data_IF_697761145098
#
_entry.id   IF_697761145098
#
_cell.length_a   1.000
_cell.length_b   1.000
_cell.length_c   1.000
_cell.angle_alpha   90.00
_cell.angle_beta   90.00
_cell.angle_gamma   90.00
#
_symmetry.space_group_name_H-M   'P 1'
#
loop_
_entity.id
_entity.type
_entity.pdbx_description
1 polymer ?
#
# COMPACT_ATOMS: atom_id res chain seq x y z
N UNK A 1 13.36 -11.23 11.95
CA UNK A 1 13.98 -10.65 11.14
C UNK A 1 14.51 -11.86 9.53
N UNK A 2 14.00 -11.94 8.35
CA UNK A 2 14.47 -13.03 7.65
C UNK A 2 14.94 -12.17 6.48
N UNK A 3 15.94 -13.06 6.04
CA UNK A 3 16.45 -12.75 4.45
C UNK A 3 15.72 -13.61 3.51
N UNK A 4 15.60 -13.10 2.43
CA UNK A 4 14.92 -13.83 1.17
C UNK A 4 15.57 -15.06 1.07
N UNK A 5 15.15 -16.02 0.71
CA UNK A 5 15.73 -17.37 -0.46
C UNK A 5 16.02 -17.41 -1.59
N UNK A 6 16.71 -17.68 -2.04
CA UNK A 6 17.10 -17.24 -3.58
C UNK A 6 15.89 -17.34 -4.25
N UNK A 7 14.86 -18.91 -3.89
CA UNK A 7 13.39 -18.83 -4.67
C UNK A 7 12.93 -17.78 -4.42
N UNK A 8 12.59 -16.93 -3.62
CA UNK A 8 12.11 -15.51 -2.66
C UNK A 8 12.57 -14.45 -3.93
N UNK A 9 13.91 -14.25 -4.01
CA UNK A 9 14.28 -13.49 -5.01
C UNK A 9 14.01 -13.01 -6.02
N UNK A 10 14.14 -14.73 -6.75
CA UNK A 10 13.40 -14.59 -7.86
C UNK A 10 12.51 -14.35 -8.32
N UNK A 11 11.29 -14.90 -7.58
CA UNK A 11 9.84 -14.25 -7.44
C UNK A 11 9.92 -13.10 -7.57
N UNK A 12 10.65 -12.42 -6.80
CA UNK A 12 10.28 -11.16 -6.59
C UNK A 12 10.76 -10.00 -8.03
N UNK A 13 12.23 -10.89 -8.48
CA UNK A 13 12.65 -10.06 -9.73
C UNK A 13 11.76 -10.37 -10.77
N UNK A 14 10.71 -11.32 -11.10
CA UNK A 14 9.64 -11.66 -11.87
C UNK A 14 8.69 -10.44 -11.52
N UNK A 15 7.77 -10.24 -10.53
CA UNK A 15 6.87 -9.51 -10.24
C UNK A 15 7.58 -7.74 -10.21
N UNK A 16 8.29 -7.70 -10.17
CA UNK A 16 9.22 -6.27 -9.77
C UNK A 16 8.61 -5.44 -10.79
N UNK A 17 8.51 -6.23 -12.16
CA UNK A 17 8.39 -4.85 -13.17
C UNK A 17 7.00 -4.94 -13.28
N UNK A 18 5.81 -5.55 -12.54
CA UNK A 18 4.44 -5.55 -12.72
C UNK A 18 3.96 -4.82 -11.04
N UNK A 19 4.86 -5.11 -10.08
CA UNK A 19 4.87 -3.77 -8.92
C UNK A 19 5.00 -2.65 -9.35
N UNK A 20 6.26 -2.18 -10.11
CA UNK A 20 6.67 -1.10 -10.03
C UNK A 20 5.52 -0.46 -11.37
N UNK A 21 5.30 -0.95 -12.12
CA UNK A 21 4.02 -0.54 -13.29
C UNK A 21 2.90 -0.13 -12.68
N UNK A 22 2.38 -0.88 -11.87
CA UNK A 22 1.28 -0.76 -11.20
C UNK A 22 1.50 0.33 -9.83
N UNK A 23 2.51 0.66 -9.02
CA UNK A 23 2.46 1.60 -8.23
C UNK A 23 2.92 3.20 -9.22
N UNK A 24 3.50 3.12 -10.46
CA UNK A 24 2.92 4.01 -11.19
C UNK A 24 2.06 4.62 -11.42
N UNK A 25 0.87 3.60 -12.07
CA UNK A 25 -0.10 3.96 -11.67
C UNK A 25 -1.19 4.52 -10.69
N UNK A 26 -0.94 3.88 -9.81
CA UNK A 26 -1.00 4.35 -8.96
C UNK A 26 -0.50 5.74 -8.28
N UNK A 27 0.50 6.35 -8.63
CA UNK A 27 0.62 7.80 -8.33
C UNK A 27 0.40 8.09 -9.63
N UNK A 28 0.29 7.84 -10.71
CA UNK A 28 -0.68 8.71 -11.88
C UNK A 28 -1.93 9.14 -11.58
N UNK A 29 -2.78 8.38 -10.92
CA UNK A 29 -4.07 8.39 -10.64
C UNK A 29 -3.80 9.59 -9.30
N UNK A 30 -3.29 9.52 -8.51
CA UNK A 30 -2.98 10.58 -7.30
C UNK A 30 -2.34 11.71 -7.81
N UNK A 31 -1.42 12.05 -9.01
CA UNK A 31 -1.34 13.37 -8.76
C UNK A 31 -2.47 13.61 -10.08
N UNK A 32 -3.39 12.64 -10.90
CA UNK A 32 -3.95 13.29 -11.36
C UNK A 32 -5.42 14.00 -10.39
N UNK A 33 -5.28 13.10 -9.56
CA UNK A 33 -6.50 13.75 -8.60
C UNK A 33 -6.14 14.79 -7.67
N UNK A 34 -4.84 14.94 -7.25
CA UNK A 34 -4.61 16.25 -6.81
C UNK A 34 -4.03 17.72 -8.27
N UNK A 35 -3.83 17.34 -9.18
CA UNK A 35 -4.13 18.42 -10.24
C UNK A 35 -5.23 18.56 -10.39
N UNK A 36 -6.43 17.94 -10.83
CA UNK A 36 -7.80 18.09 -11.14
C UNK A 36 -8.64 18.85 -9.82
N UNK A 37 -8.20 18.29 -8.51
CA UNK A 37 -8.87 19.09 -7.36
C UNK A 37 -10.28 18.42 -7.10
N UNK A 38 -10.72 17.60 -7.91
CA UNK A 38 -11.96 17.47 -7.95
C UNK A 38 -12.02 15.96 -8.61
N UNK A 39 -13.14 15.02 -8.73
CA UNK A 39 -13.35 13.83 -8.85
C UNK A 39 -12.75 12.71 -8.12
N UNK A 40 -13.71 11.77 -7.12
CA UNK A 40 -13.10 10.81 -7.10
C UNK A 40 -12.70 9.15 -7.61
N UNK A 41 -13.21 9.48 -8.70
CA UNK A 41 -12.68 8.18 -9.84
C UNK A 41 -11.28 8.29 -9.67
N UNK A 42 -10.16 9.06 -10.12
CA UNK A 42 -9.07 9.41 -9.98
C UNK A 42 -8.47 8.58 -8.41
N UNK A 43 -9.48 9.13 -7.36
CA UNK A 43 -8.75 7.99 -6.23
C UNK A 43 -8.96 6.93 -6.44
N UNK A 44 -9.99 5.82 -6.73
CA UNK A 44 -10.84 4.92 -7.09
C UNK A 44 -9.80 3.91 -7.43
N UNK A 45 -9.17 4.69 -8.74
CA UNK A 45 -8.30 3.98 -9.59
C UNK A 45 -7.04 3.73 -8.46
N UNK A 46 -6.58 5.05 -7.86
CA UNK A 46 -5.36 4.63 -7.07
C UNK A 46 -5.80 3.21 -6.30
N UNK A 47 -7.11 3.78 -5.30
CA UNK A 47 -7.72 1.96 -4.03
C UNK A 47 -6.81 0.83 -5.50
N UNK A 48 -7.74 1.27 -6.45
CA UNK A 48 -7.91 -0.70 -6.82
C UNK A 48 -6.57 -0.89 -7.61
N UNK A 49 -5.18 0.12 -7.50
CA UNK A 49 -3.43 -0.37 -7.86
C UNK A 49 -2.98 -0.55 -6.73
N UNK A 50 -3.88 -0.11 -5.59
CA UNK A 50 -2.95 -0.26 -4.29
C UNK A 50 -3.76 -1.71 -3.87
N UNK A 51 -4.74 -1.74 -4.12
CA UNK A 51 -5.00 -2.86 -4.06
C UNK A 51 -4.41 -4.24 -4.16
N UNK A 52 -4.02 -4.19 -5.48
CA UNK A 52 -3.13 -4.91 -6.29
C UNK A 52 -2.20 -5.61 -6.48
N UNK A 53 -1.40 -4.53 -5.90
CA UNK A 53 0.04 -4.05 -5.05
C UNK A 53 -0.03 -4.96 -4.02
N UNK A 54 -1.00 -4.95 -2.68
CA UNK A 54 -0.85 -5.41 -1.64
C UNK A 54 -1.30 -7.01 -1.76
N UNK A 55 -2.77 -7.08 -2.86
CA UNK A 55 -2.73 -9.51 -3.32
C UNK A 55 -1.10 -9.61 -3.85
N UNK A 56 -0.47 -9.18 -4.53
CA UNK A 56 0.82 -9.40 -4.99
C UNK A 56 1.91 -9.80 -3.79
N UNK A 57 1.92 -8.55 -2.77
CA UNK A 57 3.05 -8.45 -1.94
C UNK A 57 2.71 -9.61 -0.95
N UNK A 58 1.26 -9.75 -0.74
CA UNK A 58 0.64 -10.57 0.20
C UNK A 58 1.27 -12.53 -0.26
N UNK A 59 1.12 -12.55 -1.55
CA UNK A 59 1.01 -13.62 -2.40
C UNK A 59 2.69 -13.97 -1.82
N UNK A 60 3.44 -13.55 -2.35
CA UNK A 60 4.72 -13.78 -1.87
C UNK A 60 5.21 -13.30 -0.52
N UNK A 61 4.23 -13.24 0.32
CA UNK A 61 4.96 -13.44 1.81
C UNK A 61 5.95 -12.37 1.86
N UNK A 62 5.81 -11.21 1.46
CA UNK A 62 6.59 -9.91 2.20
C UNK A 62 5.81 -9.21 2.88
N UNK A 63 5.66 -9.70 4.17
CA UNK A 63 4.69 -8.76 5.10
C UNK A 63 4.89 -7.92 5.53
N UNK A 64 5.64 -6.92 5.64
CA UNK A 64 5.88 -5.30 5.48
C UNK A 64 5.59 -4.64 4.43
N UNK A 65 5.82 -5.29 3.17
CA UNK A 65 5.57 -4.34 2.12
C UNK A 65 4.02 -4.60 2.10
N UNK A 66 3.52 -6.02 2.05
CA UNK A 66 2.17 -5.87 2.40
C UNK A 66 1.90 -5.22 2.70
N UNK A 67 1.52 -4.83 4.31
CA UNK A 67 1.41 -4.41 5.25
C UNK A 67 1.54 -3.32 4.84
N UNK A 68 2.58 -2.19 4.39
CA UNK A 68 2.47 -0.92 3.72
C UNK A 68 1.15 -0.71 2.93
N UNK A 69 1.69 -1.44 1.72
CA UNK A 69 0.44 -1.17 0.62
C UNK A 69 -0.97 -1.59 1.30
N UNK A 70 -1.51 -2.40 1.91
CA UNK A 70 -2.66 -2.41 2.51
C UNK A 70 -2.83 -1.07 3.24
N UNK A 71 -2.06 -0.36 4.45
CA UNK A 71 -1.80 1.09 4.66
C UNK A 71 -2.30 1.91 3.97
N UNK A 72 -1.47 1.92 2.82
CA UNK A 72 -1.94 2.64 1.31
C UNK A 72 -3.34 3.17 0.73
N UNK A 73 -3.69 1.28 0.41
CA UNK A 73 -4.85 1.72 0.14
C UNK A 73 -5.93 2.14 0.76
N UNK A 74 -5.72 1.97 2.21
CA UNK A 74 -7.05 2.27 3.44
C UNK A 74 -6.82 3.70 3.42
N UNK A 75 -5.88 4.01 3.25
CA UNK A 75 -5.67 5.98 3.28
C UNK A 75 -6.08 6.17 1.96
N UNK A 76 -6.03 5.82 0.73
CA UNK A 76 -6.36 6.16 -0.68
C UNK A 76 -8.28 5.78 -0.06
N UNK A 77 -8.06 4.76 -0.13
CA UNK A 77 -9.93 4.78 0.32
C UNK A 77 -10.61 5.55 0.90
N UNK A 78 -10.10 6.15 2.28
CA UNK A 78 -10.51 6.70 2.95
C UNK A 78 -10.75 8.19 2.39
N UNK A 79 -9.62 8.60 1.71
CA UNK A 79 -9.76 9.90 0.78
C UNK A 79 -10.93 9.73 -0.62
N UNK A 80 -11.63 8.67 -0.94
CA UNK A 80 -12.35 8.84 -1.76
C UNK A 80 -13.40 8.63 -1.48
N UNK A 81 -14.04 8.06 -0.02
CA UNK A 81 -14.84 8.27 0.24
C UNK A 81 -15.23 9.04 1.22
N UNK A 82 -14.35 9.93 1.41
CA UNK A 82 -14.51 11.32 2.05
C UNK A 82 -14.77 10.97 3.72
N UNK A 83 -13.96 9.88 4.13
CA UNK A 83 -13.85 9.32 5.84
C UNK A 83 -12.49 10.12 6.05
N UNK A 84 -11.51 11.00 5.23
CA UNK A 84 -10.39 10.75 5.71
C UNK A 84 -10.16 12.42 5.19
N UNK A 85 -10.44 13.50 5.69
CA UNK A 85 -10.07 14.94 5.35
C UNK A 85 -8.89 14.93 4.36
N UNK A 86 -9.42 15.17 3.22
CA UNK A 86 -8.26 15.85 2.17
C UNK A 86 -7.34 16.76 2.54
N UNK A 87 -5.99 16.15 2.38
CA UNK A 87 -5.01 17.78 2.63
C UNK A 87 -3.89 17.58 2.29
N UNK A 88 -3.12 18.48 1.95
CA UNK A 88 -1.74 17.98 0.97
C UNK A 88 -0.60 17.06 2.22
N UNK A 89 -0.98 17.19 3.32
CA UNK A 89 -0.25 16.28 3.84
C UNK A 89 -0.57 14.70 3.70
N UNK A 90 -1.93 14.97 3.80
CA UNK A 90 -2.16 13.54 3.16
C UNK A 90 -1.84 12.74 2.09
N UNK A 91 -1.59 13.60 0.76
CA UNK A 91 -1.74 13.94 -0.39
C UNK A 91 0.14 13.20 -0.61
N UNK A 92 0.63 14.38 0.23
CA UNK A 92 2.25 14.05 -0.05
C UNK A 92 2.67 13.09 0.85
N UNK A 93 2.16 12.65 1.89
CA UNK A 93 2.31 11.53 2.44
C UNK A 93 2.22 10.10 1.99
N UNK A 94 1.23 9.72 1.54
CA UNK A 94 0.84 8.76 0.53
C UNK A 94 1.33 8.98 -0.58
N UNK A 95 1.73 10.06 -1.12
CA UNK A 95 2.57 9.84 -3.17
C UNK A 95 4.05 9.41 -2.32
N UNK A 96 4.76 9.70 -1.29
CA UNK A 96 6.21 9.16 -0.33
C UNK A 96 5.67 7.91 -0.74
N UNK A 97 5.04 7.27 -0.10
CA UNK A 97 4.77 5.85 0.46
C UNK A 97 4.87 5.54 -1.14
N UNK A 98 4.04 5.95 -1.78
CA UNK A 98 4.38 4.98 -3.40
C UNK A 98 5.71 5.04 -3.84
N UNK A 99 6.16 6.31 -3.81
CA UNK A 99 7.77 6.14 -4.55
C UNK A 99 8.58 5.08 -3.90
N UNK A 100 8.49 5.05 -1.86
CA UNK A 100 9.39 4.88 -1.75
C UNK A 100 9.69 3.06 -1.88
N UNK A 101 8.20 2.26 -1.70
CA UNK A 101 8.05 1.09 -1.84
C UNK A 101 9.26 0.70 -2.83
N UNK A 102 8.51 0.88 -4.03
CA UNK A 102 9.88 0.40 -5.32
C UNK A 102 11.09 0.10 -4.52
N UNK A 103 11.72 1.84 -4.09
CA UNK A 103 13.50 1.39 -3.48
C UNK A 103 13.22 0.25 -2.52
N UNK A 104 12.48 0.18 -1.63
CA UNK A 104 12.53 -0.81 -0.77
C UNK A 104 12.59 -2.21 -1.47
N UNK A 105 11.85 -2.23 -1.93
CA UNK A 105 11.82 -3.94 -2.81
C UNK A 105 12.94 -4.14 -3.74
N UNK A 106 13.47 -3.31 -4.18
CA UNK A 106 14.71 -2.97 -5.00
C UNK A 106 15.81 -3.78 -4.02
N UNK A 107 16.09 -2.79 -2.62
CA UNK A 107 17.08 -3.40 -1.75
C UNK A 107 16.86 -4.78 -1.54
N UNK A 108 15.29 -5.62 -1.37
CA UNK A 108 15.41 -6.78 -0.91
C UNK A 108 16.02 -8.19 -2.24
N UNK A 109 15.71 -7.23 -3.55
CA UNK A 109 16.02 -8.09 -4.63
C UNK A 109 17.79 -7.72 -4.85
N UNK A 110 18.35 -7.00 -4.03
CA UNK A 110 19.42 -6.82 -4.07
C UNK A 110 20.23 -7.64 -3.07
N UNK A 111 19.47 -8.32 -1.92
CA UNK A 111 19.95 -9.30 -1.22
C UNK A 111 19.82 -8.70 0.23
N UNK A 112 19.68 -7.10 0.22
CA UNK A 112 19.11 -6.49 1.89
C UNK A 112 18.10 -7.55 2.38
N UNK A 113 18.00 -7.31 3.98
CA UNK A 113 17.13 -8.20 4.82
C UNK A 113 15.86 -7.87 4.69
N UNK A 114 14.90 -8.28 4.66
CA UNK A 114 13.23 -8.08 4.67
C UNK A 114 13.71 -7.69 5.99
N UNK A 115 13.14 -6.36 6.34
CA UNK A 115 13.01 -6.03 7.84
C UNK A 115 11.67 -5.05 7.94
N UNK A 116 10.59 -5.56 8.16
CA UNK A 116 9.25 -5.36 8.48
C UNK A 116 9.41 -3.93 9.39
N UNK A 117 10.45 -3.94 10.44
CA UNK A 117 10.20 -2.58 10.88
C UNK A 117 10.60 -1.50 10.84
N UNK A 118 11.47 -1.48 9.80
CA UNK A 118 12.04 -0.39 8.41
C UNK A 118 10.44 0.65 8.02
N UNK A 119 9.83 -0.17 7.98
CA UNK A 119 8.20 0.51 7.25
C UNK A 119 7.63 0.79 8.12
N UNK A 120 7.72 0.45 9.51
CA UNK A 120 6.84 0.95 10.33
C UNK A 120 6.63 2.35 10.62
N UNK A 121 7.66 2.90 10.63
CA UNK A 121 7.16 4.90 10.60
C UNK A 121 6.30 5.36 9.73
N UNK A 122 6.28 4.32 8.28
CA UNK A 122 5.50 4.38 7.44
C UNK A 122 4.03 4.40 7.50
N UNK A 123 3.89 2.97 7.82
CA UNK A 123 2.82 2.21 8.50
C UNK A 123 2.22 3.30 9.35
N UNK A 124 2.85 3.55 10.44
CA UNK A 124 2.10 4.42 11.44
C UNK A 124 1.84 5.32 11.33
N UNK A 125 2.29 6.51 10.26
CA UNK A 125 2.16 7.25 9.90
C UNK A 125 0.78 7.35 9.24
N UNK A 126 0.85 6.50 8.23
CA UNK A 126 -0.30 6.51 7.43
C UNK A 126 -1.54 6.33 8.61
N UNK A 127 -1.31 5.12 9.21
CA UNK A 127 -2.50 5.14 10.46
C UNK A 127 -2.67 6.28 10.88
N UNK A 128 -1.98 7.19 11.15
CA UNK A 128 -2.00 8.24 12.46
C UNK A 128 -3.23 9.35 10.94
N UNK A 129 -2.54 9.29 10.16
CA UNK A 129 -3.59 10.50 9.14
C UNK A 129 -5.13 9.73 9.27
N UNK A 130 -5.41 8.43 9.34
CA UNK A 130 -6.54 7.80 9.17
C UNK A 130 -7.20 7.98 10.57
N UNK A 131 -6.51 8.54 11.65
CA UNK A 131 -6.89 8.61 13.12
C UNK A 131 -7.22 6.83 13.54
N UNK A 132 -6.22 6.28 13.16
CA UNK A 132 -5.91 4.82 13.75
C UNK A 132 -4.61 4.85 14.80
N UNK A 133 -5.04 4.09 15.24
CA UNK A 133 -3.99 3.84 16.86
C UNK A 133 -2.59 3.19 15.64
N UNK A 134 -1.47 3.51 16.50
CA UNK A 134 -0.27 3.00 15.90
C UNK A 134 -0.12 1.49 16.26
N UNK A 135 0.78 0.49 15.09
CA UNK A 135 0.68 -0.99 15.28
C UNK A 135 2.28 -1.10 15.85
N UNK A 136 2.42 -2.46 16.54
CA UNK A 136 3.83 -2.69 16.62
C UNK A 136 3.92 -3.79 15.66
N UNK A 137 5.61 -4.00 15.69
CA UNK A 137 6.42 -4.91 14.64
C UNK A 137 5.69 -6.67 14.62
N UNK A 138 4.96 -6.59 15.50
CA UNK A 138 4.62 -7.98 15.98
C UNK A 138 3.02 -7.78 14.64
N UNK A 139 2.27 -6.73 14.99
CA UNK A 139 1.50 -6.67 14.61
C UNK A 139 1.00 -7.13 12.70
N UNK A 140 2.55 -6.43 12.55
CA UNK A 140 2.97 -6.80 10.84
C UNK A 140 3.15 -7.93 10.21
N UNK A 141 3.40 -8.85 11.23
CA UNK A 141 3.72 -10.44 11.02
C UNK A 141 2.23 -10.73 10.99
N UNK A 142 1.53 -10.43 12.10
CA UNK A 142 0.30 -11.00 12.15
C UNK A 142 -0.68 -11.01 11.56
N UNK A 143 -0.79 -9.78 11.31
CA UNK A 143 -1.84 -8.82 10.04
C UNK A 143 -1.79 -9.79 8.80
N UNK A 144 -0.61 -9.62 8.23
CA UNK A 144 -0.38 -9.98 7.04
C UNK A 144 -0.75 -11.52 7.09
N UNK A 145 -1.22 -12.45 7.41
CA UNK A 145 -1.65 -13.63 7.47
C UNK A 145 -3.07 -13.85 7.36
N UNK A 146 -4.02 -12.69 7.76
CA UNK A 146 -5.43 -13.38 7.69
C UNK A 146 -6.24 -12.04 7.46
N UNK A 147 -5.63 -10.85 6.84
CA UNK A 147 -6.21 -9.84 7.04
C UNK A 147 -7.51 -10.13 6.20
N UNK A 148 -8.80 -9.67 6.90
CA UNK A 148 -9.73 -10.17 5.54
C UNK A 148 -10.10 -8.76 4.63
N UNK A 149 -9.97 -9.19 3.55
CA UNK A 149 -10.42 -8.40 2.57
C UNK A 149 -11.33 -7.61 3.12
N UNK A 150 -10.91 -6.07 3.33
CA UNK A 150 -12.14 -4.88 3.70
C UNK A 150 -13.63 -5.28 2.53
N UNK A 151 -14.68 -5.62 3.51
CA UNK A 151 -15.86 -5.83 2.96
C UNK A 151 -16.27 -4.28 1.60
N UNK A 152 -15.48 -3.66 2.14
CA UNK A 152 -15.98 -2.35 1.45
C UNK A 152 -15.10 -2.55 0.31
N UNK A 153 -14.00 -3.27 -0.03
CA UNK A 153 -13.44 -2.93 -1.34
C UNK A 153 -14.15 -3.42 -2.62
N UNK A 154 -15.12 -4.18 -2.12
CA UNK A 154 -16.03 -4.72 -2.97
C UNK A 154 -17.46 -5.31 -2.37
N UNK A 155 -18.08 -4.36 -1.94
CA UNK A 155 -19.40 -4.90 -1.09
C UNK A 155 -20.41 -3.38 -2.25
N UNK A 156 -20.24 -4.23 -3.38
CA UNK A 156 -21.19 -3.70 -4.77
C UNK A 156 -22.89 -3.42 -4.04
N UNK A 157 -23.21 -3.93 -3.46
CA UNK A 157 -24.37 -3.33 -2.77
C UNK A 157 -24.60 -2.07 -2.46
N UNK A 158 -23.65 -1.70 -1.83
CA UNK A 158 -23.58 0.14 -1.59
C UNK A 158 -23.38 0.48 -2.51
N UNK A 159 -22.96 0.34 -3.50
CA UNK A 159 -22.85 1.21 -4.74
C UNK A 159 -24.39 1.20 -5.60
N UNK A 160 -25.03 0.08 -5.61
CA UNK A 160 -26.05 -0.18 -6.20
C UNK A 160 -27.44 0.37 -5.49
N UNK A 161 -27.48 0.86 -4.54
CA UNK A 161 -28.27 1.60 -3.53
C UNK A 161 -28.59 3.04 -3.20
#
# INVERSE_FOLDING_TARGET
MKLLSPIDVTVLTWLKPELDSTLNQARSSLEHYVEEGQGVTSLRECVTHLHQVAGILNMVELAGAARLSEEMEQLAYGLAEGDVKASDNAFSFLMQCIVQLPDYLERLQNGHRDVPAVLLPLINELRSIRSEVPIGEEAVYSAATHLPIPAHAFDSSRTTN
#
